data_IF_035726647923
#
_entry.id   IF_035726647923
#
_cell.length_a   1.000
_cell.length_b   1.000
_cell.length_c   1.000
_cell.angle_alpha   90.00
_cell.angle_beta   90.00
_cell.angle_gamma   90.00
#
_symmetry.space_group_name_H-M   'P 1'
#
loop_
_entity.id
_entity.type
_entity.pdbx_description
1 polymer ?
#
# COMPACT_ATOMS: atom_id res chain seq x y z
N UNK A 1 13.79 -7.40 -12.50
CA UNK A 1 12.79 -6.66 -12.75
C UNK A 1 11.76 -5.70 -11.95
N UNK A 2 11.64 -4.15 -11.93
CA UNK A 2 11.53 -3.43 -11.54
C UNK A 2 9.97 -3.78 -11.15
N UNK A 3 9.32 -3.53 -9.71
CA UNK A 3 8.15 -3.37 -9.08
C UNK A 3 7.24 -2.39 -9.58
N UNK A 4 8.18 -1.45 -10.49
CA UNK A 4 8.00 -0.22 -10.53
C UNK A 4 6.19 -0.06 -11.88
N UNK A 5 6.61 -1.32 -12.70
CA UNK A 5 5.99 -2.02 -13.89
C UNK A 5 4.62 -2.41 -13.33
N UNK A 6 4.58 -2.40 -11.93
CA UNK A 6 2.85 -3.14 -11.69
C UNK A 6 1.86 -2.23 -11.43
N UNK A 7 2.45 -0.78 -11.13
CA UNK A 7 1.57 0.19 -10.60
C UNK A 7 1.44 1.16 -11.55
N UNK A 8 1.77 1.58 -12.91
CA UNK A 8 1.97 2.10 -14.27
C UNK A 8 0.91 2.04 -14.79
N UNK A 9 -0.29 1.54 -14.85
CA UNK A 9 -1.08 1.16 -15.94
C UNK A 9 -3.07 1.28 -15.30
N UNK A 10 -3.13 2.79 -14.96
CA UNK A 10 -4.73 2.82 -14.19
C UNK A 10 -4.40 2.80 -13.29
N UNK A 11 -5.99 3.41 -12.52
CA UNK A 11 -6.07 3.85 -11.15
C UNK A 11 -6.23 1.78 -10.67
N UNK A 12 -6.26 1.79 -9.43
CA UNK A 12 -5.70 0.32 -9.34
C UNK A 12 -7.02 -0.24 -9.01
N UNK A 13 -7.19 -1.90 -9.24
CA UNK A 13 -8.55 -2.19 -9.16
C UNK A 13 -9.08 -2.33 -8.19
N UNK A 14 -8.85 -2.00 -7.25
CA UNK A 14 -8.89 -1.61 -5.97
C UNK A 14 -9.62 -0.17 -5.20
N UNK A 15 -9.05 0.70 -5.98
CA UNK A 15 -9.98 2.32 -6.04
C UNK A 15 -10.98 1.67 -6.19
N UNK A 16 -10.89 1.44 -7.86
CA UNK A 16 -12.31 1.27 -8.34
C UNK A 16 -13.50 0.78 -7.45
N UNK A 17 -12.98 -0.10 -7.27
CA UNK A 17 -14.18 -1.19 -6.21
C UNK A 17 -14.67 -0.95 -5.12
N UNK A 18 -13.88 0.56 -4.60
CA UNK A 18 -13.69 1.06 -3.40
C UNK A 18 -14.94 2.37 -3.44
N UNK A 19 -14.97 2.97 -4.81
CA UNK A 19 -15.40 3.74 -5.47
C UNK A 19 -17.13 2.93 -5.57
N UNK A 20 -16.92 2.00 -5.97
CA UNK A 20 -18.16 1.06 -6.03
C UNK A 20 -19.11 1.05 -4.83
N UNK A 21 -18.02 0.52 -3.74
CA UNK A 21 -18.92 0.06 -2.76
C UNK A 21 -19.43 1.26 -1.81
N UNK A 22 -18.44 2.91 -1.55
CA UNK A 22 -18.96 3.60 -0.81
C UNK A 22 -20.11 4.35 -2.19
N UNK A 23 -20.24 4.39 -2.94
CA UNK A 23 -21.34 4.68 -3.96
C UNK A 23 -22.84 3.49 -3.93
N UNK A 24 -22.43 2.24 -3.38
CA UNK A 24 -23.44 1.36 -3.24
C UNK A 24 -24.36 0.68 -4.29
N UNK A 25 -22.98 0.54 -5.12
CA UNK A 25 -23.06 0.08 -6.58
C UNK A 25 -22.31 -1.65 -6.62
N UNK A 26 -22.55 -2.31 -7.25
CA UNK A 26 -21.91 -3.88 -7.17
C UNK A 26 -21.60 -3.43 -8.84
N UNK A 27 -22.02 -2.32 -9.31
CA UNK A 27 -21.20 -2.36 -11.52
C UNK A 27 -21.72 -1.13 -11.74
N UNK A 28 -20.72 -0.43 -12.44
CA UNK A 28 -20.93 1.11 -12.82
C UNK A 28 -21.11 1.06 -14.13
N UNK A 29 -22.41 1.56 -15.37
CA UNK A 29 -22.41 2.06 -16.42
C UNK A 29 -21.80 3.53 -16.63
N UNK A 30 -22.12 3.88 -17.93
CA UNK A 30 -21.66 5.21 -18.51
C UNK A 30 -22.38 6.36 -17.49
N UNK A 31 -23.72 5.90 -17.51
CA UNK A 31 -25.36 6.81 -16.96
C UNK A 31 -24.72 6.75 -15.47
N UNK A 32 -23.98 6.15 -14.31
CA UNK A 32 -23.71 6.47 -13.04
C UNK A 32 -22.22 6.91 -13.07
N UNK A 33 -21.66 7.37 -14.02
CA UNK A 33 -20.68 7.98 -13.91
C UNK A 33 -20.68 9.63 -13.62
N UNK A 34 -22.12 10.13 -14.19
CA UNK A 34 -22.25 11.41 -13.54
C UNK A 34 -22.78 11.60 -12.59
N UNK A 35 -23.55 10.55 -11.92
CA UNK A 35 -23.95 10.70 -10.24
C UNK A 35 -22.51 10.17 -9.56
N UNK A 36 -21.69 9.86 -9.91
CA UNK A 36 -20.13 9.38 -8.94
C UNK A 36 -19.63 10.61 -8.89
N UNK A 37 -19.38 11.10 -10.48
CA UNK A 37 -18.49 12.47 -10.31
C UNK A 37 -19.04 13.33 -9.40
N UNK A 38 -20.38 13.98 -9.11
CA UNK A 38 -21.00 14.54 -8.17
C UNK A 38 -20.79 14.00 -7.28
N UNK A 39 -21.32 13.04 -6.42
CA UNK A 39 -21.25 12.19 -4.94
C UNK A 39 -19.99 12.99 -4.88
N UNK A 40 -18.21 12.08 -5.55
CA UNK A 40 -17.10 12.80 -5.55
C UNK A 40 -16.81 13.60 -4.95
N UNK A 41 -17.34 14.49 -5.67
CA UNK A 41 -17.20 15.94 -5.52
C UNK A 41 -17.55 16.64 -4.83
N UNK A 42 -18.74 16.59 -4.37
CA UNK A 42 -19.16 16.27 -3.10
C UNK A 42 -18.68 16.50 -1.79
N UNK A 43 -18.37 15.02 -1.85
CA UNK A 43 -17.56 14.29 -0.49
C UNK A 43 -16.15 14.81 -0.13
N UNK A 44 -15.14 15.37 -1.27
CA UNK A 44 -14.21 15.35 -0.73
C UNK A 44 -13.87 17.04 -1.75
N UNK A 45 -14.92 17.96 -1.15
CA UNK A 45 -14.81 19.36 -1.66
C UNK A 45 -13.88 19.17 -2.71
N UNK A 46 -13.79 18.39 -4.05
CA UNK A 46 -12.62 18.43 -4.93
C UNK A 46 -13.38 18.30 -6.11
N UNK A 47 -12.99 19.29 -7.70
CA UNK A 47 -13.93 18.72 -8.20
C UNK A 47 -13.46 17.74 -9.63
N UNK A 48 -14.24 16.83 -9.74
CA UNK A 48 -14.28 15.53 -10.67
C UNK A 48 -14.81 15.77 -11.20
N UNK A 49 -14.61 15.88 -12.57
CA UNK A 49 -15.49 15.30 -13.90
C UNK A 49 -15.55 14.07 -14.26
N UNK A 50 -17.09 14.24 -14.88
CA UNK A 50 -18.12 12.79 -15.44
C UNK A 50 -17.00 12.42 -16.36
N UNK A 51 -15.86 13.21 -17.13
CA UNK A 51 -15.00 12.30 -18.12
C UNK A 51 -14.40 11.62 -17.28
N UNK A 52 -13.53 12.24 -16.22
CA UNK A 52 -12.41 11.50 -15.42
C UNK A 52 -13.15 10.43 -14.45
N UNK A 53 -13.99 10.38 -14.57
CA UNK A 53 -15.00 8.97 -14.05
C UNK A 53 -15.23 8.31 -15.05
N UNK A 54 -15.58 8.50 -16.34
CA UNK A 54 -15.34 7.53 -17.16
C UNK A 54 -13.99 6.58 -17.39
N UNK A 55 -13.21 7.66 -17.57
CA UNK A 55 -11.79 7.03 -17.91
C UNK A 55 -11.23 5.91 -16.83
N UNK A 56 -11.88 6.29 -15.56
CA UNK A 56 -11.14 5.50 -14.35
C UNK A 56 -12.18 4.39 -14.58
N UNK A 57 -13.27 4.10 -14.55
CA UNK A 57 -13.66 2.75 -15.38
C UNK A 57 -13.83 2.44 -16.49
N UNK A 58 -13.18 2.99 -17.62
CA UNK A 58 -12.91 2.34 -18.96
C UNK A 58 -13.98 2.41 -20.04
N UNK A 59 -14.81 3.72 -19.99
CA UNK A 59 -15.83 3.77 -20.99
C UNK A 59 -15.58 5.26 -21.27
N UNK A 60 -14.06 5.48 -21.01
CA UNK A 60 -13.25 6.49 -22.21
C UNK A 60 -11.80 6.91 -21.97
N UNK A 61 -11.17 6.99 -23.16
CA UNK A 61 -10.12 6.46 -23.42
C UNK A 61 -8.67 7.25 -22.31
N UNK A 62 -7.89 6.84 -21.79
CA UNK A 62 -6.92 7.47 -20.86
C UNK A 62 -6.02 7.43 -21.49
N UNK A 63 -4.94 8.48 -22.03
CA UNK A 63 -3.96 8.92 -22.89
C UNK A 63 -2.83 8.93 -21.68
N UNK A 64 -3.35 9.67 -20.14
CA UNK A 64 -2.53 10.10 -19.34
C UNK A 64 -2.21 9.41 -18.12
N UNK A 65 -1.76 9.41 -17.38
CA UNK A 65 -2.09 8.87 -16.01
C UNK A 65 -2.63 10.16 -15.48
N UNK A 66 -3.64 9.72 -14.06
CA UNK A 66 -4.57 10.71 -13.31
C UNK A 66 -4.07 11.28 -12.58
N UNK A 67 -3.92 12.47 -12.36
CA UNK A 67 -2.81 13.56 -11.44
C UNK A 67 -3.00 12.77 -10.19
N UNK A 68 -1.96 13.12 -9.09
CA UNK A 68 -1.91 13.06 -7.91
C UNK A 68 -3.21 13.68 -7.32
N UNK A 69 -3.85 14.87 -7.56
CA UNK A 69 -4.93 15.82 -7.48
C UNK A 69 -6.05 14.57 -7.43
N UNK A 70 -6.37 13.89 -8.67
CA UNK A 70 -7.08 13.20 -8.72
C UNK A 70 -7.12 11.85 -7.91
N UNK A 71 -6.13 11.35 -7.85
CA UNK A 71 -5.97 10.10 -7.20
C UNK A 71 -6.43 10.09 -5.72
N UNK A 72 -5.75 11.23 -5.16
CA UNK A 72 -6.01 11.90 -3.59
C UNK A 72 -7.26 12.13 -3.36
N UNK A 73 -8.19 12.88 -4.50
CA UNK A 73 -9.59 12.59 -4.62
C UNK A 73 -10.41 11.66 -4.14
N UNK A 74 -9.97 10.26 -5.47
CA UNK A 74 -10.44 9.54 -5.32
C UNK A 74 -10.44 8.14 -3.91
N UNK A 75 -9.22 8.58 -3.72
CA UNK A 75 -8.54 7.94 -2.32
C UNK A 75 -9.55 8.34 -0.96
N UNK A 76 -9.69 9.58 -1.19
CA UNK A 76 -10.27 10.46 -0.09
C UNK A 76 -12.22 10.13 0.08
N UNK A 77 -12.74 10.04 -0.97
CA UNK A 77 -13.38 9.56 -1.22
C UNK A 77 -14.04 8.37 -0.56
N UNK A 78 -13.09 7.35 -0.71
CA UNK A 78 -13.13 5.75 -0.03
C UNK A 78 -12.83 5.45 1.35
N UNK A 79 -11.93 6.76 1.99
CA UNK A 79 -11.43 6.50 3.18
C UNK A 79 -12.50 6.28 4.41
N UNK A 80 -13.43 6.46 4.23
CA UNK A 80 -15.04 5.88 4.94
C UNK A 80 -15.19 4.79 5.74
N UNK A 81 -14.76 3.46 4.54
CA UNK A 81 -14.81 2.38 4.79
C UNK A 81 -13.68 1.53 5.42
N UNK A 82 -13.09 1.37 7.22
CA UNK A 82 -12.09 0.63 7.15
C UNK A 82 -12.44 -1.19 6.69
N UNK A 83 -13.78 -1.80 6.59
CA UNK A 83 -13.61 -2.93 6.34
C UNK A 83 -13.17 -3.06 4.61
N UNK A 84 -13.30 -2.14 3.69
CA UNK A 84 -12.90 -2.18 2.39
C UNK A 84 -11.25 -1.97 2.30
N UNK A 85 -11.06 -1.30 3.45
CA UNK A 85 -9.25 -1.04 3.31
C UNK A 85 -8.74 -2.45 3.82
N UNK A 86 -9.44 -3.12 5.02
CA UNK A 86 -9.20 -4.36 5.35
C UNK A 86 -9.02 -5.02 4.35
N UNK A 87 -9.91 -5.35 3.45
CA UNK A 87 -10.25 -6.30 2.71
C UNK A 87 -9.64 -5.88 1.23
N UNK A 88 -9.08 -4.30 1.08
CA UNK A 88 -7.88 -4.12 -0.02
C UNK A 88 -6.20 -5.04 0.67
N UNK A 89 -6.23 -4.63 1.63
CA UNK A 89 -4.89 -4.67 2.35
C UNK A 89 -4.73 -6.45 2.61
N UNK A 90 -5.35 -6.93 2.90
CA UNK A 90 -5.37 -8.74 2.66
C UNK A 90 -5.49 -9.17 1.29
N UNK A 91 -6.25 -8.47 0.38
CA UNK A 91 -5.97 -8.80 -1.39
C UNK A 91 -4.75 -8.60 -1.76
N UNK A 92 -4.42 -7.42 -2.03
CA UNK A 92 -2.47 -6.92 -2.12
C UNK A 92 -1.87 -7.84 -1.41
N UNK A 93 -2.14 -8.15 -0.13
CA UNK A 93 -1.03 -8.99 0.47
C UNK A 93 -1.20 -10.27 -0.17
N UNK A 94 -2.31 -10.90 -0.21
CA UNK A 94 -2.80 -12.53 -1.25
C UNK A 94 -2.21 -12.32 -2.64
N UNK A 95 -2.14 -11.02 -3.52
CA UNK A 95 -1.65 -10.86 -4.90
C UNK A 95 -0.12 -10.82 -4.41
N UNK A 96 0.60 -10.48 -3.65
CA UNK A 96 1.97 -10.72 -3.55
C UNK A 96 2.74 -11.82 -3.29
N UNK A 97 1.75 -12.38 -2.61
CA UNK A 97 2.39 -14.24 -2.42
C UNK A 97 2.58 -15.11 -3.28
N UNK A 98 1.70 -14.86 -4.61
CA UNK A 98 1.85 -15.14 -6.02
C UNK A 98 3.48 -14.87 -6.61
N UNK A 99 3.58 -13.82 -6.35
CA UNK A 99 4.72 -13.49 -6.85
C UNK A 99 6.10 -14.22 -5.99
N UNK A 100 5.82 -14.19 -4.34
CA UNK A 100 7.22 -14.24 -3.53
C UNK A 100 7.52 -15.55 -3.51
N UNK A 101 6.39 -16.68 -4.40
CA UNK A 101 6.86 -18.26 -4.36
C UNK A 101 7.78 -18.12 -5.51
N UNK A 102 8.45 -16.77 -6.14
CA UNK A 102 9.97 -17.06 -7.16
C UNK A 102 10.60 -17.98 -5.89
N UNK A 103 11.68 -18.97 -6.66
CA UNK A 103 12.17 -20.02 -6.41
C UNK A 103 13.69 -19.57 -6.23
N UNK A 104 13.96 -18.32 -6.15
CA UNK A 104 15.17 -16.86 -6.19
C UNK A 104 15.39 -16.76 -4.48
N UNK A 105 16.48 -17.73 -3.93
CA UNK A 105 16.86 -16.93 -2.26
C UNK A 105 17.68 -15.47 -3.18
N UNK A 106 16.80 -14.31 -2.43
CA UNK A 106 17.42 -13.14 -2.14
C UNK A 106 18.10 -12.94 -0.49
N UNK A 107 19.34 -11.99 -0.78
CA UNK A 107 19.54 -11.49 0.47
C UNK A 107 18.83 -10.30 1.31
N UNK A 108 18.73 -10.58 2.64
CA UNK A 108 17.83 -9.63 3.31
C UNK A 108 18.06 -8.37 3.22
N UNK A 109 17.89 -7.70 2.88
CA UNK A 109 18.42 -6.26 3.15
C UNK A 109 17.46 -5.13 3.77
N UNK A 110 16.42 -5.77 4.75
CA UNK A 110 16.11 -4.84 5.82
C UNK A 110 16.85 -5.36 7.19
N UNK A 111 17.02 -4.32 7.80
CA UNK A 111 17.80 -4.09 8.95
C UNK A 111 17.71 -3.07 9.82
N UNK A 112 17.54 -3.85 11.15
CA UNK A 112 17.22 -2.43 12.06
C UNK A 112 18.77 -2.60 12.87
N UNK A 113 19.28 -1.45 13.49
CA UNK A 113 20.48 -1.33 14.31
C UNK A 113 20.32 -0.46 15.56
N UNK A 114 21.13 -1.20 16.67
CA UNK A 114 20.91 -0.58 18.27
C UNK A 114 22.05 0.43 17.77
N UNK A 115 22.39 0.47 16.82
CA UNK A 115 23.71 1.53 16.60
C UNK A 115 23.12 2.70 16.42
N UNK A 116 23.59 3.81 17.01
CA UNK A 116 23.65 5.15 17.32
C UNK A 116 24.48 5.74 16.10
N UNK A 117 25.21 5.14 15.40
CA UNK A 117 25.64 5.87 14.01
C UNK A 117 25.55 5.82 12.46
N UNK A 118 23.91 6.32 12.77
CA UNK A 118 23.25 6.29 11.04
C UNK A 118 23.30 8.53 10.87
N UNK A 119 24.18 8.49 10.35
CA UNK A 119 24.22 10.16 9.46
C UNK A 119 23.37 10.78 9.13
N UNK A 120 22.23 10.23 8.89
CA UNK A 120 21.78 10.74 8.00
C UNK A 120 20.16 11.06 8.71
N UNK A 121 20.08 12.70 8.82
CA UNK A 121 18.78 13.35 9.73
C UNK A 121 18.02 12.86 8.14
N UNK A 122 16.70 12.02 8.65
CA UNK A 122 15.68 12.19 7.91
C UNK A 122 14.95 13.89 7.15
N UNK A 123 14.63 13.71 5.48
CA UNK A 123 14.21 14.92 5.09
C UNK A 123 12.86 14.93 6.12
N UNK A 124 12.57 16.44 6.26
CA UNK A 124 11.69 16.80 7.07
C UNK A 124 10.33 16.30 5.99
N UNK A 125 9.81 15.39 6.29
CA UNK A 125 8.24 14.97 5.82
C UNK A 125 8.56 13.37 5.25
N UNK A 126 9.73 13.06 5.62
CA UNK A 126 9.91 11.64 5.24
C UNK A 126 8.59 10.32 5.91
N UNK A 127 8.04 9.62 5.84
CA UNK A 127 7.40 8.34 6.85
C UNK A 127 8.76 7.51 6.90
N UNK A 128 8.22 7.49 8.74
CA UNK A 128 9.01 6.26 9.01
C UNK A 128 8.35 6.01 10.20
N UNK A 129 8.85 4.62 10.59
CA UNK A 129 8.26 3.83 11.50
C UNK A 129 9.19 3.77 12.95
N UNK A 130 8.32 3.58 14.06
CA UNK A 130 9.16 2.92 15.09
C UNK A 130 9.34 1.71 15.04
N UNK A 131 10.82 0.88 15.66
CA UNK A 131 10.95 -0.62 15.60
C UNK A 131 9.87 -1.51 16.37
N UNK A 132 9.32 -0.79 17.33
CA UNK A 132 8.26 -1.65 18.11
C UNK A 132 6.71 -1.62 17.03
N UNK A 133 6.39 -1.24 16.15
CA UNK A 133 5.43 -1.28 15.43
C UNK A 133 5.30 -2.70 14.70
N UNK A 134 4.25 -3.09 14.72
CA UNK A 134 3.57 -4.23 14.08
C UNK A 134 3.69 -4.53 12.23
N UNK A 135 4.39 -5.90 11.94
CA UNK A 135 4.20 -5.56 10.74
C UNK A 135 3.10 -4.77 10.17
N UNK A 136 1.74 -5.49 10.20
CA UNK A 136 0.47 -5.03 9.69
C UNK A 136 0.51 -3.81 9.76
N UNK A 137 0.93 -2.79 10.68
CA UNK A 137 1.48 -1.45 10.77
C UNK A 137 2.08 -1.00 9.72
N UNK A 138 3.26 -1.70 9.24
CA UNK A 138 4.27 -1.23 8.51
C UNK A 138 4.01 -1.65 6.77
N UNK A 139 3.04 -2.66 6.53
CA UNK A 139 2.71 -3.36 5.23
C UNK A 139 1.61 -2.36 5.02
N UNK A 140 0.35 -2.01 6.09
CA UNK A 140 -1.03 -0.95 5.82
C UNK A 140 0.23 0.38 5.36
N UNK A 141 0.74 0.98 5.68
CA UNK A 141 1.49 2.61 5.91
C UNK A 141 2.12 1.94 4.15
N UNK A 142 2.77 1.19 4.04
CA UNK A 142 3.91 0.94 2.59
C UNK A 142 2.87 0.96 1.55
N UNK A 143 1.41 0.25 1.74
CA UNK A 143 0.73 0.33 0.97
C UNK A 143 -0.22 1.84 0.67
N UNK A 144 -0.54 2.19 1.59
CA UNK A 144 -1.54 3.79 1.10
C UNK A 144 -0.43 4.88 0.76
N UNK A 145 0.60 4.70 1.08
CA UNK A 145 1.56 5.53 0.80
C UNK A 145 2.54 4.91 -0.59
N UNK A 146 2.05 3.77 -1.27
CA UNK A 146 2.34 3.52 -2.22
C UNK A 146 4.07 3.27 -2.08
N UNK A 147 5.06 2.90 -0.95
CA UNK A 147 6.40 2.71 -0.42
C UNK A 147 6.86 1.23 -0.73
N UNK A 148 7.74 0.91 -1.38
CA UNK A 148 8.60 0.01 -1.50
C UNK A 148 9.28 -0.25 -0.42
N UNK A 149 9.40 0.75 0.77
CA UNK A 149 10.09 0.69 1.74
C UNK A 149 10.11 2.02 2.43
N UNK A 150 10.23 1.80 3.96
CA UNK A 150 10.00 2.85 4.89
C UNK A 150 11.29 2.95 6.11
N UNK A 151 11.86 4.01 6.19
CA UNK A 151 12.91 4.14 7.55
C UNK A 151 12.34 3.89 8.69
N UNK A 152 13.34 3.35 9.79
CA UNK A 152 12.48 3.17 10.85
C UNK A 152 14.00 4.09 11.79
N UNK A 153 12.77 4.66 13.31
CA UNK A 153 13.31 5.46 13.35
C UNK A 153 13.13 5.24 14.85
N UNK A 154 14.05 5.32 16.07
CA UNK A 154 13.98 5.11 17.76
C UNK A 154 14.47 6.72 18.03
N UNK A 155 13.44 7.22 18.38
CA UNK A 155 13.37 8.84 19.31
C UNK A 155 14.50 9.69 18.30
N UNK A 156 13.94 9.50 17.20
CA UNK A 156 14.04 10.68 16.03
C UNK A 156 15.29 10.47 15.40
N UNK A 157 15.98 8.96 15.16
CA UNK A 157 17.34 8.66 14.78
C UNK A 157 16.92 7.53 13.87
N UNK A 158 17.36 7.54 12.57
CA UNK A 158 17.59 6.51 11.51
C UNK A 158 18.16 5.47 12.21
N UNK A 159 17.76 4.00 12.82
CA UNK A 159 18.19 3.29 12.93
C UNK A 159 17.94 2.02 11.96
N UNK A 160 17.71 2.28 10.78
CA UNK A 160 17.40 1.05 9.64
C UNK A 160 16.12 1.40 8.59
N UNK A 161 16.19 0.34 7.38
CA UNK A 161 14.98 0.41 6.63
C UNK A 161 14.55 -0.63 6.54
N UNK A 162 13.45 -1.44 6.30
CA UNK A 162 12.38 -2.23 5.77
C UNK A 162 11.93 -2.75 4.61
N UNK A 163 12.01 -3.35 3.78
CA UNK A 163 11.49 -3.27 2.44
C UNK A 163 10.08 -4.15 2.29
N UNK A 164 8.93 -3.40 1.28
CA UNK A 164 7.57 -4.47 1.80
C UNK A 164 7.89 -5.70 0.86
N UNK A 165 8.83 -6.05 -0.17
CA UNK A 165 8.82 -7.56 -0.36
C UNK A 165 9.04 -8.31 0.83
N UNK A 166 9.83 -7.93 1.31
CA UNK A 166 10.58 -8.74 2.85
C UNK A 166 9.65 -9.04 3.27
N UNK A 167 8.74 -7.73 4.01
CA UNK A 167 7.55 -8.20 5.12
C UNK A 167 6.56 -8.82 4.60
N UNK A 168 6.38 -8.71 3.44
CA UNK A 168 5.34 -9.93 2.52
C UNK A 168 5.60 -11.47 2.22
N UNK A 169 7.09 -11.68 2.05
CA UNK A 169 7.78 -12.83 2.03
C UNK A 169 7.80 -13.05 3.69
N UNK A 170 7.98 -12.91 4.48
CA UNK A 170 8.47 -12.66 5.80
C UNK A 170 6.47 -13.38 6.52
N UNK A 171 5.62 -12.61 6.15
CA UNK A 171 4.09 -13.05 6.65
C UNK A 171 3.95 -14.30 5.93
N UNK A 172 4.20 -14.45 4.74
CA UNK A 172 4.25 -15.71 3.75
C UNK A 172 5.09 -17.43 4.65
N UNK A 173 5.84 -17.12 4.78
CA UNK A 173 7.02 -17.83 5.31
C UNK A 173 6.36 -18.73 6.04
N UNK A 174 6.88 -20.09 5.76
CA UNK A 174 6.52 -21.18 6.52
C UNK A 174 5.09 -21.61 6.91
N UNK A 175 5.10 -22.73 7.82
CA UNK A 175 3.41 -23.49 8.57
C UNK A 175 2.51 -22.28 9.36
N UNK A 176 3.06 -21.53 9.37
CA UNK A 176 2.35 -20.41 10.80
C UNK A 176 1.56 -19.46 10.37
N UNK A 177 -0.46 -19.35 11.08
CA UNK A 177 -1.10 -18.38 10.28
C UNK A 177 -0.44 -17.06 9.92
N UNK A 178 -1.09 -16.80 8.71
CA UNK A 178 -0.91 -15.35 8.14
C UNK A 178 -1.04 -14.27 9.55
N UNK A 179 -2.12 -13.84 9.95
CA UNK A 179 -2.22 -13.46 11.31
C UNK A 179 -1.27 -13.47 12.38
N UNK A 180 -0.73 -14.53 12.21
CA UNK A 180 0.01 -14.49 13.71
C UNK A 180 1.38 -13.97 13.48
N UNK A 181 2.23 -13.73 12.17
CA UNK A 181 3.35 -13.16 11.93
C UNK A 181 2.60 -11.61 11.16
N UNK A 182 1.43 -10.93 10.64
CA UNK A 182 1.37 -10.00 10.85
C UNK A 182 1.51 -8.93 12.14
N UNK A 183 1.04 -9.71 13.18
CA UNK A 183 1.19 -9.52 14.73
C UNK A 183 2.71 -8.83 15.53
N UNK A 184 3.98 -9.49 14.79
CA UNK A 184 5.50 -9.88 14.98
C UNK A 184 5.57 -7.83 14.89
N UNK A 185 6.48 -7.32 16.67
CA UNK A 185 6.89 -6.30 15.92
C UNK A 185 8.01 -6.45 14.93
N UNK A 186 8.57 -5.37 14.52
CA UNK A 186 9.20 -5.49 13.09
C UNK A 186 10.75 -5.85 13.82
N UNK A 187 11.69 -5.60 14.71
CA UNK A 187 12.38 -6.47 15.22
C UNK A 187 12.44 -7.92 15.26
N UNK A 188 11.34 -8.00 15.99
CA UNK A 188 11.17 -9.57 16.03
C UNK A 188 11.16 -10.40 14.47
N UNK A 189 10.70 -9.66 13.51
CA UNK A 189 10.21 -10.06 12.31
C UNK A 189 11.59 -9.82 11.70
N UNK A 190 12.52 -9.19 11.61
CA UNK A 190 13.28 -9.12 11.08
C UNK A 190 14.64 -10.46 11.48
N UNK A 191 14.57 -10.33 12.88
CA UNK A 191 15.51 -11.33 13.87
C UNK A 191 15.22 -12.83 13.24
N UNK A 192 13.60 -13.07 13.00
CA UNK A 192 13.09 -14.16 12.09
C UNK A 192 13.70 -14.53 10.85
N UNK A 193 13.85 -13.50 9.91
CA UNK A 193 14.00 -13.33 9.02
C UNK A 193 15.37 -13.54 8.73
N UNK A 194 16.15 -13.15 9.27
CA UNK A 194 17.87 -13.51 9.28
C UNK A 194 18.09 -14.72 9.70
N UNK A 195 17.37 -14.97 10.82
CA UNK A 195 17.86 -16.38 11.11
C UNK A 195 17.05 -17.66 10.42
N UNK A 196 15.99 -17.44 9.34
CA UNK A 196 15.04 -18.45 8.71
C UNK A 196 16.08 -18.73 7.68
N UNK A 197 16.78 -17.18 6.92
CA UNK A 197 17.10 -17.13 5.14
C UNK A 197 15.96 -16.53 4.58
N UNK A 198 14.94 -15.97 5.06
CA UNK A 198 13.54 -15.77 3.82
C UNK A 198 14.19 -14.62 2.79
#
# INVERSE_FOLDING_TARGET
MSYHLIMDVGLSNNLKQGILSEAGLKAVTSKDCRRLAAKISAATNRHISVTTIKRVFGFAETKHHFSKYTIAALQEYVKGDEEWKDKIFFKWLQDSYIVAKSPYKMDILSFITDDRSCIDELNEGEPYLHPEHLVITALKMMLHDNLSEVAICKKGKYIGRIYANELQRFVYAGDQLVYHRLNFDLVTAITVMQREGL
#
